data_IF_971410892101
#
_entry.id   IF_971410892101
#
_cell.length_a   1.000
_cell.length_b   1.000
_cell.length_c   1.000
_cell.angle_alpha   90.00
_cell.angle_beta   90.00
_cell.angle_gamma   90.00
#
_symmetry.space_group_name_H-M   'P 1'
#
loop_
_entity.id
_entity.type
_entity.pdbx_description
1 polymer ?
#
# COMPACT_ATOMS: atom_id res chain seq x y z
N UNK A 1 -19.68 -59.48 -2.80
CA UNK A 1 -19.34 -58.80 -1.31
C UNK A 1 -19.19 -57.38 -1.08
N UNK A 2 -20.27 -56.69 -0.45
CA UNK A 2 -19.90 -55.25 -0.67
C UNK A 2 -18.77 -54.99 0.48
N UNK A 3 -17.73 -53.50 0.66
CA UNK A 3 -17.73 -52.95 1.51
C UNK A 3 -18.56 -51.91 2.21
N UNK A 4 -18.82 -51.88 3.34
CA UNK A 4 -19.65 -51.06 4.25
C UNK A 4 -19.37 -49.81 5.27
N UNK A 5 -17.75 -49.79 4.79
CA UNK A 5 -16.81 -48.83 5.46
C UNK A 5 -16.46 -47.63 4.76
N UNK A 6 -17.12 -46.65 3.50
CA UNK A 6 -16.64 -46.14 3.09
C UNK A 6 -17.20 -44.64 3.17
N UNK A 7 -16.78 -44.26 5.06
CA UNK A 7 -17.60 -42.72 5.12
C UNK A 7 -16.79 -41.48 4.25
N UNK A 8 -17.79 -41.17 3.52
CA UNK A 8 -17.96 -39.78 2.80
C UNK A 8 -17.60 -38.65 3.83
N UNK A 9 -16.62 -37.98 3.72
CA UNK A 9 -16.26 -36.89 4.57
C UNK A 9 -17.47 -35.53 3.55
N UNK A 10 -17.91 -34.58 4.29
CA UNK A 10 -18.52 -33.72 3.70
C UNK A 10 -17.61 -32.75 2.95
N UNK A 11 -17.56 -32.61 1.40
CA UNK A 11 -16.77 -31.84 1.32
C UNK A 11 -17.47 -30.07 1.02
N UNK A 12 -16.63 -29.94 2.12
CA UNK A 12 -17.49 -28.04 2.13
C UNK A 12 -16.89 -27.30 1.04
N UNK A 13 -17.77 -27.33 0.07
CA UNK A 13 -17.02 -26.87 -1.30
C UNK A 13 -17.15 -25.50 -0.90
N UNK A 14 -16.44 -24.37 -0.06
CA UNK A 14 -16.20 -23.07 -0.17
C UNK A 14 -16.11 -22.18 -1.16
N UNK A 15 -17.47 -21.59 -1.64
CA UNK A 15 -17.03 -21.18 -3.28
C UNK A 15 -16.41 -20.04 -2.85
N UNK A 16 -15.42 -19.82 -3.31
CA UNK A 16 -14.04 -19.04 -3.41
C UNK A 16 -13.96 -18.38 -4.69
N UNK A 17 -14.89 -18.53 -5.43
CA UNK A 17 -15.06 -17.99 -6.98
C UNK A 17 -15.09 -16.50 -6.95
N UNK A 18 -14.06 -15.91 -8.01
CA UNK A 18 -14.26 -14.21 -8.34
C UNK A 18 -14.21 -13.28 -7.16
N UNK A 19 -13.27 -13.15 -7.08
CA UNK A 19 -12.67 -12.13 -6.85
C UNK A 19 -11.59 -11.88 -7.68
N UNK A 20 -11.36 -10.25 -7.77
CA UNK A 20 -10.16 -9.99 -8.60
C UNK A 20 -10.50 -10.13 -10.01
N UNK A 21 -11.51 -9.38 -10.63
CA UNK A 21 -11.75 -8.98 -11.93
C UNK A 21 -12.43 -7.64 -12.39
N UNK A 22 -11.96 -6.81 -11.07
CA UNK A 22 -12.76 -5.03 -11.43
C UNK A 22 -11.62 -4.16 -10.88
N UNK A 23 -10.41 -3.87 -11.24
CA UNK A 23 -9.54 -2.74 -11.04
C UNK A 23 -9.46 -2.09 -12.38
N UNK A 24 -10.44 -1.19 -12.47
CA UNK A 24 -10.67 0.30 -13.02
C UNK A 24 -9.57 1.07 -13.17
N UNK A 25 -8.88 0.99 -13.17
CA UNK A 25 -7.52 2.18 -13.36
C UNK A 25 -7.80 2.99 -12.96
N UNK A 26 -7.23 3.20 -11.93
CA UNK A 26 -7.39 4.63 -10.74
C UNK A 26 -9.04 4.89 -10.47
N UNK A 27 -9.98 3.96 -10.30
CA UNK A 27 -11.08 4.69 -9.54
C UNK A 27 -11.43 4.30 -7.97
N UNK A 28 -11.47 5.24 -7.35
CA UNK A 28 -11.90 5.18 -5.81
C UNK A 28 -13.49 4.78 -5.94
N UNK A 29 -14.10 3.78 -5.29
CA UNK A 29 -15.09 3.37 -5.42
C UNK A 29 -15.60 2.55 -4.22
N UNK A 30 -16.08 3.05 -3.05
CA UNK A 30 -17.48 2.79 -2.54
C UNK A 30 -17.59 1.46 -2.45
N UNK A 31 -17.42 1.39 -1.08
CA UNK A 31 -18.42 0.59 0.00
C UNK A 31 -19.04 0.88 1.08
N UNK A 32 -20.24 1.56 0.96
CA UNK A 32 -20.68 2.12 2.24
C UNK A 32 -21.72 1.24 2.65
N UNK A 33 -21.24 1.73 4.00
CA UNK A 33 -22.24 1.51 5.16
C UNK A 33 -22.19 2.27 6.48
N UNK A 34 -23.29 2.25 6.81
CA UNK A 34 -23.59 3.45 8.78
C UNK A 34 -23.84 2.82 9.68
N UNK A 35 -24.11 3.89 11.00
CA UNK A 35 -24.47 5.10 11.55
C UNK A 35 -23.76 5.05 12.87
N UNK A 36 -23.06 6.69 13.27
CA UNK A 36 -22.73 6.67 14.70
C UNK A 36 -22.45 7.56 14.82
N UNK A 37 -23.23 8.82 15.65
CA UNK A 37 -22.49 9.78 16.41
C UNK A 37 -21.48 10.17 17.77
N UNK A 38 -20.87 11.11 17.99
CA UNK A 38 -19.78 11.57 18.95
C UNK A 38 -20.44 12.36 19.94
N UNK A 39 -20.03 12.01 21.34
CA UNK A 39 -19.15 13.82 21.88
C UNK A 39 -17.78 14.28 21.70
N UNK A 40 -17.26 15.10 21.89
CA UNK A 40 -16.16 15.30 21.81
C UNK A 40 -15.35 15.73 23.15
N UNK A 41 -13.90 15.34 23.81
CA UNK A 41 -13.40 15.58 24.79
C UNK A 41 -11.85 16.34 24.00
N UNK A 42 -10.86 16.79 24.73
CA UNK A 42 -10.00 18.06 24.52
C UNK A 42 -8.73 17.60 25.43
N UNK A 43 -7.32 17.36 24.37
CA UNK A 43 -6.60 17.21 25.14
C UNK A 43 -5.65 16.79 23.83
N UNK A 44 -4.20 17.19 23.61
CA UNK A 44 -3.34 16.79 22.41
C UNK A 44 -2.49 15.68 22.84
N UNK A 45 -3.40 14.37 23.38
CA UNK A 45 -2.49 13.26 23.44
C UNK A 45 -2.37 12.41 22.19
N UNK A 46 -1.15 11.55 21.54
CA UNK A 46 -1.45 10.94 20.26
C UNK A 46 -1.86 10.05 20.08
N UNK A 47 -3.09 9.43 19.42
CA UNK A 47 -4.12 8.80 19.35
C UNK A 47 -3.90 7.49 19.43
N UNK A 48 -4.18 6.98 20.33
CA UNK A 48 -4.37 5.48 21.03
C UNK A 48 -5.50 4.41 20.71
N UNK A 49 -5.76 4.10 18.97
CA UNK A 49 -7.17 3.24 18.94
C UNK A 49 -7.66 2.62 20.13
N UNK A 50 -8.97 2.97 20.35
CA UNK A 50 -10.23 2.29 21.56
C UNK A 50 -10.42 0.64 21.30
N UNK A 51 -9.14 0.11 22.52
CA UNK A 51 -9.46 -0.49 22.66
C UNK A 51 -10.65 -1.97 23.34
N UNK A 52 -12.31 -1.35 22.64
CA UNK A 52 -12.79 -2.25 22.92
C UNK A 52 -13.58 -3.12 21.49
N UNK A 53 -13.08 -4.12 21.37
CA UNK A 53 -14.08 -5.41 20.55
C UNK A 53 -12.69 -6.47 20.77
N UNK A 54 -13.53 -7.36 21.35
CA UNK A 54 -12.39 -9.37 21.82
C UNK A 54 -12.47 -9.78 20.31
N UNK A 55 -11.14 -10.65 20.69
CA UNK A 55 -11.02 -12.07 19.41
C UNK A 55 -11.68 -12.45 18.27
N UNK A 56 -11.26 -12.43 17.33
CA UNK A 56 -11.28 -13.00 16.34
C UNK A 56 -10.18 -13.79 15.12
N UNK A 57 -9.21 -12.72 14.79
CA UNK A 57 -8.41 -13.43 13.93
C UNK A 57 -7.11 -13.81 14.29
N UNK A 58 -6.66 -15.01 14.77
CA UNK A 58 -6.23 -15.87 15.99
C UNK A 58 -4.71 -15.78 15.39
N UNK A 59 -3.69 -14.73 15.55
CA UNK A 59 -2.25 -15.04 15.52
C UNK A 59 -1.64 -15.04 13.75
N UNK A 60 -2.51 -14.66 12.84
CA UNK A 60 -1.70 -14.47 11.42
C UNK A 60 -1.10 -13.21 11.24
N UNK A 61 0.24 -13.87 11.02
CA UNK A 61 0.89 -12.25 10.95
C UNK A 61 0.57 -11.53 10.07
N UNK A 62 1.50 -10.62 9.19
CA UNK A 62 1.13 -9.61 8.04
C UNK A 62 2.70 -10.23 7.24
N UNK A 63 2.43 -10.63 6.02
CA UNK A 63 2.68 -10.72 4.88
C UNK A 63 2.89 -9.68 3.76
N UNK A 64 3.86 -9.07 3.44
CA UNK A 64 4.18 -7.79 2.56
C UNK A 64 5.10 -8.24 1.55
N UNK A 65 5.39 -7.73 -0.28
CA UNK A 65 6.15 -8.50 -0.84
C UNK A 65 6.48 -6.86 -1.47
N UNK A 66 7.55 -6.21 -1.65
CA UNK A 66 7.65 -5.26 -2.36
C UNK A 66 8.91 -5.21 -3.28
N UNK A 67 9.40 -4.86 -4.77
CA UNK A 67 10.17 -4.93 -5.39
C UNK A 67 11.73 -3.80 -5.43
N UNK A 68 12.74 -3.51 -5.24
CA UNK A 68 13.87 -2.87 -5.15
C UNK A 68 13.64 -2.11 -6.27
N UNK A 69 14.49 -0.83 -6.29
CA UNK A 69 15.24 -0.40 -7.21
C UNK A 69 16.11 -0.77 -8.47
N UNK A 70 16.72 -2.06 -7.67
CA UNK A 70 17.37 -3.00 -8.01
C UNK A 70 17.06 -4.15 -8.90
N UNK A 71 15.51 -4.18 -8.92
CA UNK A 71 14.71 -4.70 -9.35
C UNK A 71 14.23 -6.42 -9.06
N UNK A 72 15.61 -6.46 -7.76
CA UNK A 72 14.67 -7.59 -7.03
C UNK A 72 13.67 -7.67 -6.44
N UNK A 73 12.95 -8.71 -5.12
CA UNK A 73 12.06 -8.28 -4.23
C UNK A 73 12.24 -8.82 -2.97
N UNK A 74 12.24 -7.86 -2.12
CA UNK A 74 12.10 -8.36 -0.62
C UNK A 74 11.02 -8.89 -0.45
N UNK A 75 10.64 -9.81 0.42
CA UNK A 75 9.05 -10.18 1.35
C UNK A 75 9.54 -10.00 2.93
N UNK A 76 8.78 -9.30 3.17
CA UNK A 76 8.78 -9.30 4.75
C UNK A 76 7.49 -9.75 5.56
N UNK A 77 7.80 -10.71 6.37
CA UNK A 77 6.93 -11.09 7.46
C UNK A 77 6.87 -10.46 8.69
N UNK A 78 6.01 -10.51 9.68
CA UNK A 78 5.75 -10.31 10.62
C UNK A 78 4.86 -10.98 11.71
N UNK A 79 5.48 -11.29 12.66
CA UNK A 79 4.49 -12.61 13.79
C UNK A 79 4.51 -11.95 14.91
N UNK A 80 3.57 -12.08 15.50
CA UNK A 80 2.11 -11.91 15.34
C UNK A 80 1.36 -11.08 14.66
N UNK A 81 2.24 -9.83 14.34
CA UNK A 81 2.26 -8.41 14.39
C UNK A 81 0.81 -7.72 14.95
N UNK A 82 1.38 -7.73 16.87
CA UNK A 82 0.87 -6.56 17.95
C UNK A 82 1.70 -6.36 18.39
N UNK A 83 1.41 -5.48 19.59
CA UNK A 83 2.14 -4.84 20.16
C UNK A 83 2.70 -5.45 21.17
N UNK A 84 4.07 -5.17 21.40
CA UNK A 84 5.13 -6.06 22.28
C UNK A 84 5.87 -6.77 21.20
N UNK A 85 6.33 -7.87 21.74
CA UNK A 85 7.56 -8.27 20.66
C UNK A 85 6.84 -9.07 19.74
N UNK A 86 7.63 -9.07 18.58
CA UNK A 86 7.14 -9.47 16.59
C UNK A 86 8.38 -10.33 15.99
N UNK A 87 8.39 -11.34 15.77
CA UNK A 87 9.63 -11.56 14.75
C UNK A 87 9.34 -11.24 12.94
N UNK A 88 10.65 -10.55 13.03
CA UNK A 88 10.50 -10.12 11.90
C UNK A 88 11.13 -10.84 10.50
N UNK A 89 10.74 -11.64 9.74
CA UNK A 89 11.12 -12.42 8.51
C UNK A 89 11.49 -11.87 7.20
N UNK A 90 12.64 -11.81 6.61
CA UNK A 90 12.60 -11.82 5.63
C UNK A 90 13.36 -12.74 4.40
N UNK A 91 12.64 -12.45 3.43
CA UNK A 91 13.58 -13.63 2.08
C UNK A 91 13.87 -12.18 1.22
N UNK A 92 14.61 -12.76 0.43
CA UNK A 92 14.71 -11.91 -0.65
C UNK A 92 14.65 -12.95 -2.18
N UNK A 93 14.20 -12.12 -3.23
CA UNK A 93 14.20 -13.03 -4.53
C UNK A 93 15.01 -12.23 -5.69
N UNK A 94 15.30 -12.89 -6.73
CA UNK A 94 15.96 -12.12 -8.03
C UNK A 94 14.37 -11.77 -8.66
N UNK A 95 14.80 -11.06 -10.25
CA UNK A 95 13.41 -10.64 -10.98
C UNK A 95 13.45 -12.29 -11.55
N UNK A 96 13.78 -13.22 -11.68
CA UNK A 96 13.34 -14.10 -11.59
C UNK A 96 12.20 -14.85 -10.61
N UNK A 97 12.36 -14.33 -9.53
CA UNK A 97 11.18 -14.84 -8.31
C UNK A 97 12.34 -16.18 -7.89
N UNK A 98 13.69 -16.31 -8.45
CA UNK A 98 14.64 -17.19 -7.62
C UNK A 98 15.29 -17.24 -6.01
N UNK A 99 15.53 -17.42 -5.02
CA UNK A 99 15.62 -17.05 -3.63
C UNK A 99 17.07 -16.41 -4.01
N UNK A 100 17.07 -14.97 -3.51
CA UNK A 100 18.60 -14.43 -3.59
C UNK A 100 19.21 -14.20 -2.18
N UNK A 101 20.41 -14.02 -1.93
CA UNK A 101 20.96 -13.81 -0.98
C UNK A 101 21.38 -12.17 -0.68
N UNK A 102 21.96 -12.10 1.02
CA UNK A 102 22.86 -10.62 0.93
C UNK A 102 23.66 -10.45 1.67
N UNK A 103 25.28 -10.40 1.35
CA UNK A 103 26.41 -9.93 2.22
C UNK A 103 25.94 -9.52 3.13
N UNK A 104 24.54 -8.43 2.88
CA UNK A 104 24.38 -7.83 4.43
C UNK A 104 22.85 -7.82 4.59
N UNK A 105 22.45 -7.62 5.47
CA UNK A 105 20.83 -7.42 5.42
C UNK A 105 20.50 -6.68 6.91
N UNK A 106 19.78 -5.53 6.74
CA UNK A 106 19.82 -4.54 7.78
C UNK A 106 17.93 -4.15 7.42
N UNK A 107 16.93 -3.83 8.78
CA UNK A 107 16.13 -3.39 9.42
C UNK A 107 16.17 -2.21 9.87
N UNK A 108 15.68 -1.21 9.43
CA UNK A 108 15.49 -0.15 10.39
C UNK A 108 13.77 0.33 10.90
N UNK A 109 13.73 0.33 12.10
CA UNK A 109 12.66 0.59 12.70
C UNK A 109 12.47 2.06 12.96
N UNK A 110 11.23 2.83 12.61
CA UNK A 110 10.55 4.00 13.39
C UNK A 110 9.49 4.24 12.99
N UNK A 111 8.87 5.06 13.94
CA UNK A 111 7.18 5.50 13.67
C UNK A 111 7.33 6.37 12.38
N UNK A 112 5.99 6.99 11.76
CA UNK A 112 5.66 8.32 10.95
C UNK A 112 5.47 9.52 11.83
N UNK A 113 4.80 8.91 13.44
CA UNK A 113 4.47 10.46 14.59
C UNK A 113 5.82 10.64 15.36
N UNK A 114 6.72 10.14 14.95
CA UNK A 114 8.05 10.55 15.68
C UNK A 114 9.17 10.67 14.54
N UNK A 115 10.04 11.78 15.05
CA UNK A 115 11.08 12.25 14.70
C UNK A 115 12.37 11.52 14.73
N UNK A 116 12.56 10.49 15.62
CA UNK A 116 13.64 9.66 15.83
C UNK A 116 14.21 9.24 14.55
N UNK A 117 16.04 8.86 14.52
CA UNK A 117 16.35 8.25 13.78
C UNK A 117 15.78 6.89 13.30
N UNK A 118 15.83 6.23 12.56
CA UNK A 118 15.44 4.55 12.39
C UNK A 118 16.52 4.05 13.67
N UNK A 119 15.79 3.03 14.33
CA UNK A 119 16.37 2.05 15.01
C UNK A 119 17.19 0.71 13.81
N UNK A 120 18.17 0.91 13.50
CA UNK A 120 18.62 -0.05 12.78
C UNK A 120 19.14 -1.68 13.69
N UNK A 121 19.36 -2.34 13.06
CA UNK A 121 19.51 -4.15 13.18
C UNK A 121 19.96 -4.14 11.85
N UNK A 122 21.60 -5.58 12.05
CA UNK A 122 21.93 -5.82 11.25
C UNK A 122 20.89 -7.45 11.76
N UNK A 123 20.19 -7.88 10.65
CA UNK A 123 19.72 -9.53 10.99
C UNK A 123 20.99 -10.31 10.82
N UNK A 124 20.31 -11.31 11.69
CA UNK A 124 21.49 -12.74 11.84
C UNK A 124 21.51 -13.35 10.63
N UNK A 125 22.37 -14.16 10.85
CA UNK A 125 23.28 -15.10 9.22
C UNK A 125 21.81 -15.87 8.75
N UNK A 126 21.83 -16.04 7.62
CA UNK A 126 20.33 -16.49 7.05
C UNK A 126 20.39 -17.91 7.75
N UNK A 127 18.70 -18.40 8.48
CA UNK A 127 18.73 -19.25 9.09
C UNK A 127 19.12 -20.67 7.02
N UNK A 128 18.79 -21.89 7.53
CA UNK A 128 18.72 -23.03 6.19
C UNK A 128 17.60 -23.03 5.65
N UNK A 129 16.33 -22.37 5.96
CA UNK A 129 15.32 -22.32 5.13
C UNK A 129 15.30 -20.79 4.23
N UNK A 130 16.43 -20.51 3.60
CA UNK A 130 16.95 -19.68 3.33
C UNK A 130 16.33 -17.82 3.55
N UNK A 131 15.83 -17.72 4.67
CA UNK A 131 15.71 -16.95 5.53
C UNK A 131 15.97 -16.34 6.77
N UNK A 132 16.14 -14.59 7.02
CA UNK A 132 16.73 -13.93 7.77
C UNK A 132 15.77 -13.83 8.31
N UNK A 133 16.15 -13.55 10.13
CA UNK A 133 15.02 -13.13 11.14
C UNK A 133 16.00 -12.13 12.23
N UNK A 134 14.68 -11.67 12.58
CA UNK A 134 15.66 -10.80 14.16
C UNK A 134 13.82 -10.70 14.66
N UNK A 135 13.59 -10.33 16.23
CA UNK A 135 12.49 -10.28 17.39
C UNK A 135 13.33 -8.69 17.61
N UNK A 136 11.83 -7.97 17.15
CA UNK A 136 11.63 -6.44 18.07
C UNK A 136 10.49 -6.52 18.38
N UNK A 137 10.35 -5.37 19.60
CA UNK A 137 8.74 -4.91 20.27
C UNK A 137 7.79 -3.55 19.35
N UNK A 138 7.49 -3.84 18.67
CA UNK A 138 6.25 -2.72 18.79
C UNK A 138 5.58 -2.12 19.92
N UNK A 139 6.20 -0.96 20.54
CA UNK A 139 5.91 -0.57 21.84
C UNK A 139 4.78 0.89 22.06
N UNK A 140 4.39 0.99 20.44
CA UNK A 140 3.23 2.00 20.28
C UNK A 140 2.47 1.64 19.32
N UNK A 141 1.29 1.79 19.49
CA UNK A 141 0.07 2.12 18.11
C UNK A 141 0.66 3.05 16.99
N UNK A 142 -0.01 2.73 15.85
CA UNK A 142 -0.06 4.01 15.19
C UNK A 142 0.57 3.38 13.53
N UNK A 143 1.05 4.44 12.96
CA UNK A 143 2.00 4.05 11.39
C UNK A 143 3.46 3.89 12.04
N UNK A 144 4.29 2.33 11.84
CA UNK A 144 5.21 2.13 11.77
C UNK A 144 6.00 1.85 10.24
N UNK A 145 7.16 1.98 9.95
CA UNK A 145 7.82 2.17 9.17
C UNK A 145 9.07 0.60 9.39
N UNK A 146 8.88 -0.11 8.60
CA UNK A 146 9.73 -0.72 8.76
C UNK A 146 11.03 -1.11 7.13
N UNK A 147 12.11 -0.83 7.12
CA UNK A 147 13.00 0.04 6.03
C UNK A 147 13.71 -1.17 5.98
N UNK A 148 14.04 -2.09 4.99
CA UNK A 148 14.88 -3.28 4.83
C UNK A 148 15.70 -2.52 3.61
N UNK A 149 17.06 -2.73 4.48
CA UNK A 149 18.23 -2.63 3.53
C UNK A 149 18.88 -3.71 3.34
N UNK A 150 19.41 -3.93 1.95
CA UNK A 150 20.06 -4.83 1.33
C UNK A 150 21.62 -4.01 0.86
N UNK A 151 22.36 -4.62 1.39
CA UNK A 151 23.88 -4.30 1.46
C UNK A 151 24.12 -2.80 1.05
N UNK A 152 24.38 -1.84 0.48
CA UNK A 152 24.09 -0.43 0.22
C UNK A 152 23.14 0.27 -0.43
N UNK A 153 22.46 -0.96 -1.54
CA UNK A 153 20.92 -0.44 -1.86
C UNK A 153 20.12 1.05 -1.00
N UNK A 154 19.46 1.58 -1.74
CA UNK A 154 18.67 2.41 -1.09
C UNK A 154 17.27 1.46 -0.74
N UNK A 155 17.04 1.45 1.05
CA UNK A 155 16.11 0.92 1.51
C UNK A 155 14.83 1.04 1.57
N UNK A 156 13.88 -0.36 1.04
CA UNK A 156 12.64 -0.53 0.87
C UNK A 156 11.69 -0.22 2.15
N UNK A 157 11.19 0.84 2.19
CA UNK A 157 10.21 1.31 3.35
C UNK A 157 8.38 0.27 3.11
N UNK A 158 8.65 -0.71 4.34
CA UNK A 158 7.45 -1.39 4.73
C UNK A 158 6.83 -0.39 5.30
N UNK A 159 5.63 0.56 5.07
CA UNK A 159 4.56 1.30 5.88
C UNK A 159 3.63 0.34 6.20
N UNK A 160 3.19 0.36 7.62
CA UNK A 160 2.18 -0.67 8.38
C UNK A 160 1.23 0.28 9.38
N UNK A 161 0.46 -0.03 9.61
CA UNK A 161 -0.42 0.56 11.13
C UNK A 161 -0.88 -0.50 11.79
N UNK A 162 -0.19 -0.28 13.13
CA UNK A 162 -0.74 -1.04 13.75
C UNK A 162 -1.53 -0.52 14.88
N UNK A 163 -2.68 -1.36 14.83
CA UNK A 163 -3.97 -0.55 15.76
C UNK A 163 -4.18 -1.58 17.15
N UNK A 164 -4.71 -1.24 18.61
CA UNK A 164 -4.46 -2.09 19.20
C UNK A 164 -6.31 -2.62 20.06
N UNK A 165 -6.61 -3.86 19.81
CA UNK A 165 -5.46 -5.02 19.25
C UNK A 165 -5.90 -4.90 17.75
N UNK A 166 -4.52 -5.72 16.93
CA UNK A 166 -4.48 -5.61 15.82
C UNK A 166 -5.71 -6.71 15.51
N UNK A 167 -6.25 -5.67 13.76
CA UNK A 167 -7.24 -6.62 12.90
C UNK A 167 -6.54 -6.64 11.94
N UNK A 168 -5.07 -6.20 11.97
CA UNK A 168 -4.63 -6.63 10.02
C UNK A 168 -4.32 -7.59 9.61
N UNK A 169 -4.44 -7.64 8.75
CA UNK A 169 -4.45 -7.12 7.24
C UNK A 169 -6.28 -7.07 6.94
N UNK A 170 -7.11 -7.72 8.00
CA UNK A 170 -8.41 -7.47 7.34
C UNK A 170 -9.10 -6.55 7.90
N UNK A 171 -8.73 -5.32 8.90
CA UNK A 171 -9.22 -4.42 9.30
C UNK A 171 -8.76 -3.81 10.12
N UNK A 172 -8.83 -1.93 10.07
CA UNK A 172 -8.04 -0.96 10.73
C UNK A 172 -8.87 -0.11 11.68
N UNK A 173 -8.76 0.38 12.69
CA UNK A 173 -9.33 1.08 13.63
C UNK A 173 -9.39 2.28 13.00
N UNK A 174 -10.98 3.06 12.66
CA UNK A 174 -11.17 4.65 12.76
C UNK A 174 -10.26 5.31 13.72
N UNK A 175 -10.05 6.59 13.26
CA UNK A 175 -9.41 7.54 14.08
C UNK A 175 -10.83 7.92 15.08
N UNK A 176 -10.03 7.82 16.14
CA UNK A 176 -10.57 8.28 17.76
C UNK A 176 -10.69 9.54 18.41
N UNK A 177 -9.48 10.61 17.29
CA UNK A 177 -9.02 12.02 17.70
C UNK A 177 -9.77 12.64 16.59
N UNK A 178 -10.04 13.84 16.64
CA UNK A 178 -9.96 15.18 15.98
C UNK A 178 -9.21 15.31 15.01
N UNK A 179 -8.98 15.83 13.60
CA UNK A 179 -8.61 16.23 12.65
C UNK A 179 -7.50 17.44 13.19
N UNK A 180 -6.63 17.20 13.42
CA UNK A 180 -5.64 18.69 13.38
C UNK A 180 -5.96 19.54 12.23
N UNK A 181 -6.40 20.92 12.40
CA UNK A 181 -6.69 21.48 11.53
C UNK A 181 -5.53 22.36 10.89
N UNK A 182 -4.11 22.19 11.10
CA UNK A 182 -3.19 22.65 10.57
C UNK A 182 -2.63 21.36 9.26
N UNK A 183 -2.63 20.14 9.86
CA UNK A 183 -2.82 19.08 8.88
C UNK A 183 -3.66 18.35 7.99
N UNK A 184 -5.16 19.09 8.06
CA UNK A 184 -6.17 19.23 7.20
C UNK A 184 -5.53 20.27 6.61
N UNK A 185 -5.76 21.52 6.54
CA UNK A 185 -5.19 22.91 6.21
C UNK A 185 -3.85 22.38 4.84
N UNK A 186 -2.58 22.20 5.67
CA UNK A 186 -1.81 20.81 4.89
C UNK A 186 -2.31 19.96 3.92
N UNK A 187 -2.74 18.77 4.05
CA UNK A 187 -3.32 17.89 2.78
C UNK A 187 -3.94 18.67 1.62
N UNK A 188 -5.16 19.59 2.16
CA UNK A 188 -5.82 20.32 0.97
C UNK A 188 -5.35 21.02 0.21
N UNK A 189 -3.84 21.88 0.77
CA UNK A 189 -2.56 22.16 -0.26
C UNK A 189 -2.40 21.42 -1.11
N UNK A 190 -2.03 20.24 -0.26
CA UNK A 190 -0.84 19.34 -1.27
C UNK A 190 -2.01 18.73 -2.43
N UNK A 191 -3.30 18.55 -2.09
CA UNK A 191 -4.44 17.70 -2.88
C UNK A 191 -4.69 19.02 -4.05
N UNK A 192 -4.92 20.07 -3.64
CA UNK A 192 -5.09 21.08 -4.87
C UNK A 192 -4.01 21.30 -5.60
N UNK A 193 -2.74 21.21 -4.87
CA UNK A 193 -1.70 21.29 -5.87
C UNK A 193 -1.42 20.05 -6.63
N UNK A 194 -1.50 19.04 -6.69
CA UNK A 194 -1.94 17.44 -7.16
C UNK A 194 -2.63 17.65 -8.06
N UNK A 195 -4.24 18.00 -7.93
CA UNK A 195 -5.41 18.45 -8.91
C UNK A 195 -4.59 19.50 -9.78
N UNK A 196 -3.40 20.66 -9.57
CA UNK A 196 -3.42 21.12 -10.41
C UNK A 196 -2.16 20.84 -11.42
N UNK A 197 -1.63 19.61 -11.43
CA UNK A 197 -0.39 19.16 -12.53
C UNK A 197 -1.62 18.86 -13.76
N UNK A 198 -0.36 19.49 -14.64
CA UNK A 198 -0.54 18.86 -15.86
C UNK A 198 -0.54 17.97 -16.62
N UNK A 199 0.79 16.79 -15.59
CA UNK A 199 1.36 15.76 -16.16
C UNK A 199 2.17 15.21 -14.65
N UNK A 200 2.12 13.94 -14.76
CA UNK A 200 2.81 13.19 -13.70
C UNK A 200 3.16 11.77 -14.21
N UNK A 201 4.17 11.17 -13.41
CA UNK A 201 4.27 9.61 -13.58
C UNK A 201 4.45 9.53 -12.13
N UNK A 202 3.73 7.47 -12.10
CA UNK A 202 4.27 6.76 -10.61
C UNK A 202 4.25 5.58 -10.74
N UNK A 203 4.89 5.10 -9.95
CA UNK A 203 5.48 4.05 -9.83
C UNK A 203 4.36 2.97 -8.36
N UNK A 204 3.88 2.46 -8.45
CA UNK A 204 2.80 1.84 -7.44
C UNK A 204 2.83 -0.23 -7.10
N UNK A 205 3.36 -0.18 -5.90
CA UNK A 205 3.10 -1.40 -5.46
C UNK A 205 1.88 -1.35 -4.55
N UNK A 206 1.10 -2.96 -4.81
CA UNK A 206 0.21 -3.29 -4.29
C UNK A 206 0.42 -4.79 -3.33
N UNK A 207 0.11 -5.60 -2.01
CA UNK A 207 0.17 -6.45 -1.72
C UNK A 207 -1.05 -6.35 -0.80
N UNK A 208 -1.16 -7.43 -0.15
CA UNK A 208 -2.63 -8.43 0.43
C UNK A 208 -2.28 -7.60 1.89
N UNK A 209 -1.28 -8.28 2.45
CA UNK A 209 -0.92 -8.69 3.84
C UNK A 209 -1.09 -9.63 4.20
N UNK A 210 -1.77 -11.31 3.22
CA UNK A 210 -1.91 -12.13 3.52
C UNK A 210 -0.90 -13.14 2.60
N UNK A 211 -0.62 -14.10 3.38
CA UNK A 211 0.57 -15.51 2.68
C UNK A 211 -0.47 -15.84 1.14
N UNK A 212 -1.34 -15.48 0.55
CA UNK A 212 -1.98 -16.36 -0.58
C UNK A 212 -1.65 -15.95 -1.88
N UNK A 213 -2.14 -16.79 -2.66
CA UNK A 213 -1.65 -18.44 -2.52
C UNK A 213 -0.86 -18.90 -2.21
N UNK A 214 0.20 -18.16 -2.87
CA UNK A 214 1.68 -18.52 -2.53
C UNK A 214 2.18 -17.96 -1.37
N UNK A 215 3.19 -18.83 -0.59
CA UNK A 215 4.15 -18.04 0.47
C UNK A 215 4.57 -16.93 0.21
N UNK A 216 4.26 -16.29 -1.06
CA UNK A 216 5.09 -15.26 -1.56
C UNK A 216 4.12 -13.68 -1.24
N UNK A 217 2.87 -14.10 -1.51
CA UNK A 217 2.11 -13.11 -0.75
C UNK A 217 1.27 -12.91 -2.44
N UNK A 218 0.30 -12.19 -2.63
CA UNK A 218 -0.18 -11.73 -3.36
C UNK A 218 1.01 -9.92 -3.66
N UNK A 219 0.82 -9.89 -4.94
CA UNK A 219 1.69 -8.77 -5.50
C UNK A 219 1.29 -7.93 -6.79
N UNK A 220 0.61 -7.01 -7.18
CA UNK A 220 0.86 -6.24 -7.88
C UNK A 220 1.62 -5.08 -8.34
N UNK A 221 2.12 -4.65 -9.47
CA UNK A 221 3.15 -3.23 -10.05
C UNK A 221 2.18 -2.78 -10.83
N UNK A 222 2.06 -1.60 -10.54
CA UNK A 222 1.35 -0.60 -11.79
C UNK A 222 2.83 0.44 -11.85
N UNK A 223 3.43 1.29 -13.15
CA UNK A 223 3.84 1.63 -13.69
C UNK A 223 2.55 2.69 -14.39
N UNK A 224 2.69 3.89 -13.98
CA UNK A 224 1.27 4.82 -14.44
C UNK A 224 1.38 6.22 -14.70
N UNK A 225 0.71 6.62 -15.74
CA UNK A 225 1.20 8.21 -15.98
C UNK A 225 -0.42 8.62 -16.27
N UNK A 226 0.02 10.21 -15.97
CA UNK A 226 -1.17 10.99 -16.77
C UNK A 226 -0.72 12.48 -17.11
N UNK A 227 -1.31 12.68 -18.31
CA UNK A 227 -1.99 14.18 -18.60
C UNK A 227 -3.27 14.88 -18.35
N UNK A 228 -3.29 15.91 -17.81
CA UNK A 228 -4.37 17.08 -17.69
C UNK A 228 -5.06 17.27 -19.14
N UNK A 229 -6.55 17.19 -19.22
CA UNK A 229 -7.44 17.22 -18.58
C UNK A 229 -7.55 15.36 -18.14
N UNK A 230 -7.70 14.63 -19.26
CA UNK A 230 -8.34 13.35 -19.28
C UNK A 230 -7.80 12.73 -19.98
N UNK A 231 -6.26 12.41 -19.71
CA UNK A 231 -5.54 11.69 -20.68
C UNK A 231 -4.60 10.44 -19.54
N UNK A 232 -4.51 8.98 -19.54
CA UNK A 232 -3.27 8.33 -18.79
C UNK A 232 -3.07 6.80 -19.34
N UNK A 233 -1.78 6.53 -18.92
CA UNK A 233 -1.33 4.91 -19.42
C UNK A 233 -1.10 4.36 -18.32
N UNK A 234 -1.46 3.16 -18.21
CA UNK A 234 -1.37 2.28 -16.85
C UNK A 234 -0.67 0.51 -17.55
N UNK A 235 0.77 0.21 -17.22
CA UNK A 235 1.04 -0.79 -17.32
C UNK A 235 1.02 -1.71 -16.02
N UNK A 236 -0.30 -2.39 -15.94
CA UNK A 236 -0.27 -3.54 -14.71
C UNK A 236 0.72 -4.97 -14.86
N UNK A 237 1.34 -5.41 -14.15
CA UNK A 237 1.91 -6.22 -14.03
C UNK A 237 1.90 -7.37 -12.63
N UNK A 238 1.38 -8.30 -12.78
CA UNK A 238 0.96 -9.23 -11.81
C UNK A 238 1.28 -10.66 -11.94
N UNK A 239 2.39 -11.46 -11.40
CA UNK A 239 2.97 -12.68 -11.55
C UNK A 239 2.12 -13.83 -11.05
N UNK A 240 1.42 -13.36 -10.32
CA UNK A 240 0.17 -14.75 -10.23
C UNK A 240 -0.59 -14.47 -11.13
N UNK A 241 -1.26 -13.89 -12.24
CA UNK A 241 -1.85 -13.62 -13.20
C UNK A 241 -1.63 -13.01 -14.64
N UNK A 242 -2.67 -12.53 -15.05
CA UNK A 242 -2.58 -11.66 -16.44
C UNK A 242 -1.94 -10.15 -16.44
N UNK A 243 -0.70 -10.10 -16.93
CA UNK A 243 -0.18 -8.69 -17.28
C UNK A 243 -1.34 -7.75 -18.04
N UNK A 244 -1.40 -6.46 -17.98
CA UNK A 244 -2.33 -6.11 -18.83
C UNK A 244 -2.01 -4.18 -19.00
N UNK A 245 -1.51 -3.68 -20.48
CA UNK A 245 -1.39 -2.18 -20.42
C UNK A 245 -3.04 -1.50 -20.70
N UNK A 246 -3.20 -0.76 -20.46
CA UNK A 246 -4.44 0.29 -19.85
C UNK A 246 -3.89 1.95 -20.84
N UNK A 247 -4.62 2.12 -21.88
CA UNK A 247 -4.27 3.44 -22.56
C UNK A 247 -5.88 4.06 -22.33
N UNK A 248 -5.66 5.54 -22.06
CA UNK A 248 -7.00 6.10 -22.47
C UNK A 248 -6.79 7.90 -22.78
N UNK A 249 -7.31 8.16 -23.63
CA UNK A 249 -7.58 9.78 -24.31
C UNK A 249 -8.69 10.25 -24.88
N UNK A 250 -8.63 10.73 -23.55
CA UNK A 250 -10.73 11.46 -23.60
C UNK A 250 -11.67 10.31 -23.28
N UNK A 251 -12.68 10.47 -24.38
CA UNK A 251 -13.71 9.56 -24.64
C UNK A 251 -13.14 7.55 -24.97
N UNK A 252 -11.97 8.19 -25.82
CA UNK A 252 -11.53 6.31 -26.53
C UNK A 252 -10.65 5.51 -25.06
N UNK A 253 -10.68 4.60 -25.10
CA UNK A 253 -9.87 3.54 -24.07
C UNK A 253 -9.47 2.75 -25.04
N UNK A 254 -8.29 2.09 -24.73
CA UNK A 254 -7.61 0.96 -25.46
C UNK A 254 -7.25 0.35 -23.94
N UNK A 255 -7.22 -1.26 -24.02
CA UNK A 255 -6.98 -2.61 -23.40
C UNK A 255 -5.95 -3.12 -24.08
N UNK A 256 -4.97 -3.81 -22.83
CA UNK A 256 -4.18 -4.81 -24.38
C UNK A 256 -3.48 -5.61 -22.58
N UNK A 257 -4.02 -7.15 -23.31
CA UNK A 257 -3.51 -7.97 -22.34
C UNK A 257 -2.17 -8.62 -22.82
N UNK A 258 -1.14 -9.07 -22.00
CA UNK A 258 0.26 -9.62 -22.61
C UNK A 258 -0.09 -10.48 -23.03
N UNK A 259 0.58 -10.87 -25.00
CA UNK A 259 0.89 -11.27 -26.04
C UNK A 259 -0.46 -10.97 -26.92
N UNK A 260 -1.39 -10.17 -26.68
CA UNK A 260 -2.80 -9.90 -27.17
C UNK A 260 -2.66 -8.85 -28.19
N UNK A 261 -3.42 -8.48 -29.05
CA UNK A 261 -3.83 -7.53 -29.55
C UNK A 261 -4.38 -6.29 -28.81
N UNK A 262 -4.58 -4.81 -29.48
CA UNK A 262 -5.42 -3.72 -28.81
C UNK A 262 -6.79 -4.02 -28.74
N UNK A 263 -7.62 -3.63 -28.08
CA UNK A 263 -8.93 -4.16 -28.18
C UNK A 263 -9.34 -2.14 -27.16
N UNK A 264 -10.34 -1.38 -28.04
CA UNK A 264 -10.37 -0.02 -27.97
C UNK A 264 -11.82 -0.55 -27.72
N UNK A 265 -12.84 0.99 -26.91
CA UNK A 265 -13.85 1.05 -27.18
C UNK A 265 -13.98 2.51 -26.85
N UNK A 266 -15.13 3.52 -26.48
CA UNK A 266 -15.50 4.20 -25.80
C UNK A 266 -15.27 3.67 -24.14
N UNK A 267 -15.12 5.21 -23.80
CA UNK A 267 -15.37 5.08 -21.96
C UNK A 267 -15.79 6.87 -21.49
N UNK A 268 -16.38 7.05 -20.55
CA UNK A 268 -16.50 8.55 -19.84
C UNK A 268 -14.66 8.71 -19.68
N UNK A 269 -14.85 10.16 -20.23
CA UNK A 269 -13.20 10.62 -19.45
C UNK A 269 -13.29 10.33 -18.14
N UNK A 270 -11.90 10.18 -18.12
CA UNK A 270 -11.48 10.41 -16.72
C UNK A 270 -9.87 11.11 -16.56
N UNK A 271 -10.06 12.05 -15.29
CA UNK A 271 -9.11 12.97 -14.71
C UNK A 271 -8.19 11.63 -13.98
N UNK A 272 -7.37 11.18 -14.12
CA UNK A 272 -6.37 10.66 -12.91
C UNK A 272 -5.62 11.24 -11.84
N UNK A 273 -5.31 12.24 -12.03
CA UNK A 273 -5.03 13.33 -11.16
C UNK A 273 -6.29 14.26 -10.37
N UNK A 274 -7.32 13.54 -10.45
CA UNK A 274 -8.78 14.66 -9.83
C UNK A 274 -9.52 13.44 -8.84
N UNK A 275 -8.62 13.32 -7.28
CA UNK A 275 -8.69 12.74 -6.60
C UNK A 275 -9.79 12.97 -5.45
N UNK A 276 -11.23 12.73 -6.15
CA UNK A 276 -12.21 13.50 -5.47
C UNK A 276 -12.84 12.32 -4.28
N UNK A 277 -12.61 11.30 -4.05
CA UNK A 277 -12.52 10.47 -3.25
C UNK A 277 -12.20 10.46 -2.35
N UNK A 278 -11.30 11.12 -1.83
CA UNK A 278 -10.86 12.26 -0.45
C UNK A 278 -11.44 13.07 -0.04
N UNK A 279 -12.67 13.58 -0.45
CA UNK A 279 -13.43 14.34 -0.31
C UNK A 279 -14.39 14.09 1.60
N UNK A 280 -14.58 13.07 1.90
CA UNK A 280 -14.68 12.32 2.59
C UNK A 280 -13.37 12.14 4.37
N UNK A 281 -12.40 12.65 3.94
CA UNK A 281 -11.25 12.16 4.57
C UNK A 281 -11.24 12.96 5.80
N UNK A 282 -10.54 12.35 6.45
CA UNK A 282 -10.52 13.16 8.21
C UNK A 282 -9.61 12.55 9.21
N UNK A 283 -9.20 12.44 10.31
CA UNK A 283 -8.29 12.39 11.30
C UNK A 283 -6.94 12.09 11.17
N UNK A 284 -7.03 14.03 10.15
CA UNK A 284 -6.04 14.17 9.72
C UNK A 284 -4.48 14.56 10.97
N UNK A 285 -3.41 14.43 10.61
CA UNK A 285 -2.25 14.26 11.78
C UNK A 285 -1.28 14.33 10.74
N UNK A 286 -0.15 15.33 11.34
CA UNK A 286 1.26 15.71 10.95
C UNK A 286 1.78 14.66 11.38
N UNK A 287 3.16 14.41 10.68
CA UNK A 287 4.23 13.20 11.28
C UNK A 287 5.35 14.20 11.27
N UNK A 288 6.54 13.05 10.97
CA UNK A 288 7.88 13.41 10.51
C UNK A 288 8.08 14.31 9.52
N UNK A 289 9.34 14.61 9.36
CA UNK A 289 9.83 15.28 7.97
C UNK A 289 11.08 14.43 7.63
N UNK A 290 10.93 13.91 6.42
CA UNK A 290 12.20 13.40 6.23
C UNK A 290 12.12 13.36 4.11
N UNK A 291 13.98 13.30 3.55
CA UNK A 291 13.79 13.33 2.09
C UNK A 291 13.31 12.23 1.70
N UNK A 292 12.37 13.19 0.32
CA UNK A 292 12.01 11.91 -0.40
C UNK A 292 12.35 12.51 -2.01
N UNK A 293 13.53 11.87 -2.77
CA UNK A 293 13.95 11.81 -4.14
C UNK A 293 14.31 13.04 -3.98
N UNK A 294 15.35 13.66 -3.29
CA UNK A 294 15.99 14.74 -2.72
C UNK A 294 15.04 16.36 -2.51
N UNK A 295 14.08 15.99 -1.81
CA UNK A 295 13.20 17.16 -1.52
C UNK A 295 13.11 16.97 -0.01
N UNK A 296 12.73 17.69 0.77
CA UNK A 296 12.67 17.53 2.48
C UNK A 296 10.90 17.76 1.87
N UNK A 297 10.39 16.36 2.51
CA UNK A 297 9.07 15.98 2.59
C UNK A 297 8.58 16.01 3.97
N UNK A 298 7.38 16.59 3.69
CA UNK A 298 6.01 16.78 5.31
C UNK A 298 5.23 15.47 5.40
N UNK A 299 5.01 14.49 6.34
CA UNK A 299 4.59 13.35 6.38
C UNK A 299 2.67 14.02 6.82
N UNK A 300 1.63 13.94 6.14
CA UNK A 300 0.60 13.99 6.75
C UNK A 300 -0.47 12.75 6.57
N UNK A 301 -1.06 12.27 7.88
CA UNK A 301 -2.05 10.98 7.42
C UNK A 301 -3.27 11.55 7.81
N UNK A 302 -4.01 10.62 7.20
CA UNK A 302 -5.78 10.68 7.86
C UNK A 302 -6.57 9.24 7.20
N UNK A 303 -7.46 9.11 7.80
CA UNK A 303 -8.48 8.27 7.49
C UNK A 303 -9.77 8.35 5.90
N UNK A 304 -9.58 7.25 5.68
CA UNK A 304 -11.13 7.50 4.45
C UNK A 304 -12.01 6.69 4.51
N UNK A 305 -13.34 7.09 5.18
CA UNK A 305 -14.10 6.14 5.35
C UNK A 305 -14.93 5.36 4.84
N UNK A 306 -15.04 6.07 3.08
CA UNK A 306 -15.70 5.15 2.51
C UNK A 306 -14.73 3.87 1.82
N UNK A 307 -13.84 3.64 1.95
CA UNK A 307 -12.94 2.65 1.35
C UNK A 307 -12.51 1.89 3.18
N UNK A 308 -12.39 2.70 4.10
CA UNK A 308 -11.94 2.39 4.86
C UNK A 308 -10.33 2.16 5.63
N UNK A 309 -9.49 2.89 4.54
CA UNK A 309 -8.57 3.25 4.51
C UNK A 309 -7.71 4.25 5.35
N UNK A 310 -6.67 3.84 5.81
CA UNK A 310 -5.63 4.89 5.88
C UNK A 310 -4.33 4.95 5.61
N UNK A 311 -4.12 6.72 4.83
CA UNK A 311 -3.45 6.72 4.26
C UNK A 311 -2.12 7.81 4.93
N UNK A 312 -0.92 7.73 4.18
CA UNK A 312 -0.01 8.66 4.92
C UNK A 312 0.48 9.24 3.68
N UNK A 313 1.17 10.60 3.77
CA UNK A 313 1.37 11.46 2.12
C UNK A 313 2.52 11.77 2.32
N UNK A 314 4.09 12.03 1.92
CA UNK A 314 5.10 12.44 1.94
C UNK A 314 4.69 13.67 1.22
N UNK A 315 4.57 14.64 0.93
CA UNK A 315 4.44 16.37 0.44
C UNK A 315 5.78 16.69 0.39
N UNK A 316 6.63 17.41 -0.76
CA UNK A 316 7.26 18.12 -0.64
C UNK A 316 6.91 20.10 0.36
N UNK A 317 8.44 19.93 0.41
CA UNK A 317 7.67 21.45 1.36
C UNK A 317 8.08 22.78 0.76
N UNK A 318 8.81 22.62 -0.37
CA UNK A 318 9.03 23.47 -1.45
C UNK A 318 8.24 23.55 -2.67
N UNK A 319 7.73 22.41 -3.12
CA UNK A 319 7.35 22.45 -4.27
C UNK A 319 5.67 22.14 -4.00
N UNK A 320 4.75 21.47 -2.70
CA UNK A 320 3.35 21.30 -2.71
C UNK A 320 3.38 19.57 -3.11
N UNK A 321 4.59 19.26 -4.09
CA UNK A 321 4.07 17.69 -4.74
C UNK A 321 3.51 16.65 -4.32
N UNK A 322 2.97 16.22 -3.87
CA UNK A 322 2.89 14.42 -3.46
C UNK A 322 3.66 13.45 -4.26
N UNK A 323 5.01 13.20 -3.37
CA UNK A 323 6.48 12.26 -3.79
C UNK A 323 5.74 10.93 -3.70
N UNK A 324 5.45 11.08 -2.29
CA UNK A 324 5.25 9.29 -1.78
C UNK A 324 3.64 9.18 -1.26
N UNK A 325 2.92 8.42 -1.36
CA UNK A 325 1.73 7.68 -0.92
C UNK A 325 2.08 6.66 -0.26
N UNK A 326 1.42 6.36 0.76
CA UNK A 326 1.44 4.73 1.52
C UNK A 326 -0.43 4.65 1.51
N UNK A 327 -0.93 3.62 1.30
CA UNK A 327 -2.48 3.28 1.73
C UNK A 327 -2.05 2.01 2.28
N UNK A 328 -3.01 1.64 3.76
CA UNK A 328 -3.54 0.38 4.36
C UNK A 328 -4.63 0.65 4.66
N UNK A 329 -5.18 -0.94 4.39
CA UNK A 329 -7.06 -1.19 4.36
C UNK A 329 -7.53 -2.26 4.13
N UNK A 330 -8.38 -2.75 4.32
CA UNK A 330 -8.87 -4.28 4.29
C UNK A 330 -8.09 -5.04 2.96
N UNK A 331 -7.37 -5.62 3.94
CA UNK A 331 -6.50 -6.44 2.27
C UNK A 331 -5.75 -5.91 1.05
N UNK A 332 -4.87 -4.39 1.75
CA UNK A 332 -4.37 -3.96 0.61
C UNK A 332 -3.29 -2.97 1.71
N UNK A 333 -2.28 -3.20 1.31
CA UNK A 333 -1.10 -2.28 1.34
C UNK A 333 -0.68 -1.46 0.03
N UNK A 334 -0.60 -0.27 -0.05
CA UNK A 334 0.11 -0.07 -1.26
C UNK A 334 1.20 1.48 -0.88
N UNK A 335 2.14 1.17 -1.45
CA UNK A 335 3.29 2.17 -1.75
C UNK A 335 3.45 2.72 -2.98
N UNK A 336 2.67 4.13 -3.28
CA UNK A 336 3.12 4.73 -4.52
C UNK A 336 3.58 5.95 -4.57
N UNK A 337 5.26 5.61 -5.51
CA UNK A 337 5.70 6.94 -5.47
C UNK A 337 5.43 7.94 -7.01
N UNK A 338 5.79 9.34 -7.04
CA UNK A 338 4.93 10.05 -7.93
C UNK A 338 6.63 10.69 -8.10
N UNK A 339 6.14 10.87 -9.55
CA UNK A 339 7.71 11.84 -10.06
C UNK A 339 7.56 12.10 -11.35
N UNK A 340 8.21 12.98 -11.88
CA UNK A 340 8.27 13.47 -13.54
C UNK A 340 6.87 14.79 -13.23
N UNK A 341 6.81 15.14 -12.03
CA UNK A 341 5.59 16.23 -11.88
C UNK A 341 5.63 17.66 -13.14
N UNK A 342 4.54 18.01 -14.04
CA UNK A 342 4.43 18.84 -15.00
C UNK A 342 5.34 18.39 -15.98
N UNK A 343 6.20 17.63 -16.34
CA UNK A 343 6.83 16.97 -17.45
C UNK A 343 5.97 17.03 -18.73
N UNK A 344 6.40 17.01 -20.38
CA UNK A 344 5.42 16.81 -21.13
C UNK A 344 5.35 15.18 -21.26
N UNK A 345 4.37 14.20 -21.28
CA UNK A 345 4.52 13.05 -21.35
C UNK A 345 3.89 12.37 -22.94
N UNK A 346 3.09 13.49 -23.47
CA UNK A 346 2.59 13.34 -24.80
C UNK A 346 1.39 12.37 -24.94
N UNK A 347 0.79 11.56 -24.28
CA UNK A 347 -0.01 10.83 -24.66
C UNK A 347 -0.77 10.82 -25.64
N UNK A 348 -0.68 9.27 -26.46
CA UNK A 348 -1.46 9.06 -27.53
C UNK A 348 -2.64 7.75 -27.13
N UNK A 349 -3.14 7.43 -27.99
CA UNK A 349 -4.00 6.18 -28.11
C UNK A 349 -2.40 5.34 -28.72
N UNK A 350 -2.51 4.03 -28.72
CA UNK A 350 -1.76 3.52 -29.61
C UNK A 350 -2.10 2.85 -30.80
N UNK A 351 -1.31 2.85 -31.85
CA UNK A 351 -1.94 2.54 -33.23
C UNK A 351 -2.51 0.97 -33.24
N UNK A 352 -3.92 1.50 -33.83
CA UNK A 352 -4.58 -0.12 -33.99
C UNK A 352 -4.12 -0.44 -35.34
N UNK A 353 -4.10 -1.55 -35.36
CA UNK A 353 -4.61 -3.00 -36.76
C UNK A 353 -5.65 -2.87 -37.04
#
# INVERSE_FOLDING_TARGET
MSDPNRRTRPAVIMGLASLVALLPALGFVGLTLLVGRTPAHSGGEFCAANPQVTAGYGGRGLVLRYRTAGGQFVRLAVEPFQLGPNTFRVRLFDVTGAPATAGRLRLGFYRLEDTSPPDWVDMGPRADDAEYRVTRSFNLPGWWVVAVAVGEAEPVPFVLRLDQPSRAPLAFAEPDCPSDPQAEAFFRRALDTHRGLRAVRWEEQLTSGLAYPSESGAWVYVAGQAEAPDRFSLRVHNPDRESYDVFQVGAHRCTRREGQSWVCSEAEPRNALDFKGLASAWGFQLGRQEPVDGELTQVVTFYEPVEKSWYAWWVGLDTGYLRRMAMVGPGHFMVTRYFDHNTPLGLTLPAGN
#
